data_IF_518969620812
#
_entry.id   IF_518969620812
#
_cell.length_a   1.000
_cell.length_b   1.000
_cell.length_c   1.000
_cell.angle_alpha   90.00
_cell.angle_beta   90.00
_cell.angle_gamma   90.00
#
_symmetry.space_group_name_H-M   'P 1'
#
loop_
_entity.id
_entity.type
_entity.pdbx_description
1 polymer ?
#
# COMPACT_ATOMS: atom_id res chain seq x y z
N UNK A 1 -23.51 17.26 -37.47
CA UNK A 1 -22.56 17.77 -35.93
C UNK A 1 -22.47 16.73 -34.77
N UNK A 2 -21.17 15.78 -34.88
CA UNK A 2 -21.62 14.75 -34.35
C UNK A 2 -21.52 15.02 -32.69
N UNK A 3 -22.45 13.77 -31.83
CA UNK A 3 -22.79 14.50 -30.56
C UNK A 3 -21.25 13.67 -30.00
N UNK A 4 -20.69 14.70 -29.84
CA UNK A 4 -19.47 14.31 -28.99
C UNK A 4 -20.53 14.17 -27.24
N UNK A 5 -19.88 12.75 -26.84
CA UNK A 5 -20.29 12.43 -25.63
C UNK A 5 -20.19 13.17 -24.28
N UNK A 6 -20.31 13.38 -23.27
CA UNK A 6 -20.11 14.11 -21.92
C UNK A 6 -18.82 13.49 -21.76
N UNK A 7 -18.57 12.29 -22.07
CA UNK A 7 -16.97 11.78 -21.30
C UNK A 7 -15.87 12.98 -22.30
N UNK A 8 -16.37 13.06 -23.84
CA UNK A 8 -14.73 13.05 -24.62
C UNK A 8 -15.36 14.96 -24.08
N UNK A 9 -16.20 15.44 -23.94
CA UNK A 9 -15.77 16.81 -22.99
C UNK A 9 -15.73 16.92 -21.91
N UNK A 10 -15.68 16.16 -20.86
CA UNK A 10 -14.98 15.89 -19.64
C UNK A 10 -13.48 15.99 -20.05
N UNK A 11 -12.75 15.01 -20.74
CA UNK A 11 -11.91 15.10 -21.35
C UNK A 11 -10.98 16.20 -21.76
N UNK A 12 -11.79 16.85 -22.36
CA UNK A 12 -11.22 17.64 -23.36
C UNK A 12 -10.79 18.80 -21.93
N UNK A 13 -11.89 19.45 -21.25
CA UNK A 13 -12.00 20.06 -20.57
C UNK A 13 -11.11 20.11 -19.37
N UNK A 14 -10.88 18.85 -18.58
CA UNK A 14 -9.89 18.70 -17.83
C UNK A 14 -8.28 19.27 -18.56
N UNK A 15 -8.45 18.64 -19.57
CA UNK A 15 -6.82 19.29 -19.95
C UNK A 15 -6.66 20.99 -19.98
N UNK A 16 -7.69 21.74 -20.18
CA UNK A 16 -7.51 23.18 -20.56
C UNK A 16 -7.79 23.93 -19.02
N UNK A 17 -8.26 22.85 -18.10
CA UNK A 17 -8.46 23.54 -16.25
C UNK A 17 -8.08 22.96 -15.16
N UNK A 18 -6.99 22.33 -15.34
CA UNK A 18 -6.52 21.74 -13.65
C UNK A 18 -6.57 20.69 -13.50
N UNK A 19 -5.37 19.68 -14.45
CA UNK A 19 -5.00 18.62 -14.00
C UNK A 19 -4.79 17.62 -12.63
N UNK A 20 -5.46 18.35 -11.42
CA UNK A 20 -5.30 17.73 -10.49
C UNK A 20 -5.96 16.89 -9.95
N UNK A 21 -7.08 16.35 -10.47
CA UNK A 21 -8.72 15.55 -9.96
C UNK A 21 -8.38 13.99 -10.91
N UNK A 22 -7.61 14.05 -11.74
CA UNK A 22 -7.21 12.84 -12.47
C UNK A 22 -6.59 11.89 -12.24
N UNK A 23 -5.50 11.24 -11.63
CA UNK A 23 -4.74 10.79 -10.96
C UNK A 23 -5.63 9.93 -9.88
N UNK A 24 -6.19 10.43 -9.02
CA UNK A 24 -6.93 9.49 -7.72
C UNK A 24 -8.50 8.94 -8.19
N UNK A 25 -9.86 9.90 -9.17
CA UNK A 25 -10.71 9.28 -9.51
C UNK A 25 -10.72 8.29 -10.40
N UNK A 26 -9.49 7.11 -10.90
CA UNK A 26 -9.71 6.30 -11.59
C UNK A 26 -9.64 4.89 -11.19
N UNK A 27 -9.53 5.10 -10.24
CA UNK A 27 -10.28 3.72 -9.36
C UNK A 27 -11.41 3.66 -8.13
N UNK A 28 -12.51 3.85 -8.94
CA UNK A 28 -13.54 3.54 -8.48
C UNK A 28 -14.05 2.61 -7.47
N UNK A 29 -14.23 2.63 -6.16
CA UNK A 29 -13.86 1.67 -5.29
C UNK A 29 -12.78 1.44 -4.11
N UNK A 30 -12.97 1.02 -3.19
CA UNK A 30 -12.50 0.41 -2.01
C UNK A 30 -11.83 -0.97 -3.09
N UNK A 31 -10.44 -1.01 -3.26
CA UNK A 31 -9.50 -1.74 -4.36
C UNK A 31 -9.31 -2.78 -2.96
N UNK A 32 -9.53 -2.55 -1.94
CA UNK A 32 -9.21 -3.48 -0.60
C UNK A 32 -10.41 -4.54 -0.67
N UNK A 33 -11.82 -3.73 -0.57
CA UNK A 33 -12.85 -4.61 -0.72
C UNK A 33 -13.07 -5.75 -1.98
N UNK A 34 -12.13 -5.28 -2.80
CA UNK A 34 -12.54 -6.38 -4.32
C UNK A 34 -11.36 -7.28 -4.68
N UNK A 35 -10.29 -7.32 -3.69
CA UNK A 35 -9.03 -8.27 -3.57
C UNK A 35 -8.89 -8.98 -2.27
N UNK A 36 -10.42 -8.61 -1.44
CA UNK A 36 -9.99 -9.20 0.58
C UNK A 36 -10.32 -10.83 0.43
N UNK A 37 -11.25 -11.15 -0.60
CA UNK A 37 -11.32 -12.91 -0.72
C UNK A 37 -10.47 -13.46 -1.29
N UNK A 38 -9.40 -12.66 -1.72
CA UNK A 38 -8.08 -13.13 -2.52
C UNK A 38 -7.65 -13.33 -1.36
N UNK A 39 -6.73 -12.61 -0.60
CA UNK A 39 -5.61 -11.98 -0.59
C UNK A 39 -5.82 -12.27 1.35
N UNK A 40 -6.67 -12.42 2.05
CA UNK A 40 -7.45 -11.99 3.53
C UNK A 40 -8.08 -13.51 3.90
N UNK A 41 -6.69 -14.30 4.83
CA UNK A 41 -7.87 -15.68 5.22
C UNK A 41 -8.55 -15.17 6.49
N UNK A 42 -9.21 -15.97 6.94
CA UNK A 42 -10.46 -15.90 8.12
C UNK A 42 -9.71 -15.19 8.83
N UNK A 43 -10.63 -14.29 10.00
CA UNK A 43 -10.30 -13.04 11.29
C UNK A 43 -8.99 -11.92 10.46
N UNK A 44 -8.48 -11.97 8.63
CA UNK A 44 -8.10 -10.61 8.48
C UNK A 44 -8.76 -9.69 8.01
N UNK A 45 -8.29 -8.85 8.00
CA UNK A 45 -9.12 -7.50 6.93
C UNK A 45 -7.88 -6.84 6.43
N UNK A 46 -8.01 -6.76 5.37
CA UNK A 46 -7.59 -5.74 4.57
C UNK A 46 -7.97 -4.58 4.42
N UNK A 47 -7.77 -3.94 5.27
CA UNK A 47 -8.03 -2.64 5.27
C UNK A 47 -7.35 -1.40 4.31
N UNK A 48 -6.24 -1.60 3.77
CA UNK A 48 -5.69 -0.87 2.38
C UNK A 48 -5.26 -2.03 1.03
N UNK A 49 -5.40 -1.91 0.39
CA UNK A 49 -4.69 -2.30 -0.47
C UNK A 49 -3.30 -3.00 -0.50
N UNK A 50 -2.56 -2.42 0.56
CA UNK A 50 -1.17 -2.46 0.87
C UNK A 50 -1.23 -3.16 2.48
N UNK A 51 -1.74 -2.91 3.29
CA UNK A 51 -2.11 -2.94 4.91
C UNK A 51 -3.36 -4.54 4.92
N UNK A 52 -3.24 -5.62 5.43
CA UNK A 52 -3.83 -6.56 6.05
C UNK A 52 -3.71 -6.66 8.08
N UNK A 53 -4.82 -6.93 8.44
CA UNK A 53 -4.49 -6.89 10.06
C UNK A 53 -5.23 -7.74 10.10
N UNK A 54 -4.45 -8.97 11.07
CA UNK A 54 -5.53 -10.04 11.91
C UNK A 54 -6.07 -9.80 13.44
N UNK A 55 -6.40 -11.00 13.60
CA UNK A 55 -7.32 -10.66 15.43
C UNK A 55 -6.35 -10.62 16.32
N UNK A 56 -4.68 -11.18 15.97
CA UNK A 56 -3.52 -11.06 17.02
C UNK A 56 -2.83 -9.68 16.79
N UNK A 57 -3.55 -8.94 16.00
CA UNK A 57 -2.75 -7.80 16.04
C UNK A 57 -1.59 -7.62 15.18
N UNK A 58 -1.27 -8.71 14.46
CA UNK A 58 -0.54 -8.69 13.39
C UNK A 58 -0.38 -7.90 12.12
N UNK A 59 0.24 -7.07 11.83
CA UNK A 59 0.64 -6.03 10.67
C UNK A 59 1.01 -6.23 9.56
N UNK A 60 0.34 -7.01 8.74
CA UNK A 60 1.22 -7.54 7.19
C UNK A 60 0.54 -6.52 6.01
N UNK A 61 2.25 -6.26 5.50
CA UNK A 61 2.21 -5.64 4.19
C UNK A 61 2.20 -6.39 3.46
N UNK A 62 1.44 -5.74 2.58
CA UNK A 62 1.40 -6.33 0.93
C UNK A 62 2.84 -5.89 -0.36
N UNK A 63 3.75 -6.35 -0.19
CA UNK A 63 4.76 -6.03 -1.00
C UNK A 63 4.89 -6.13 -2.31
N UNK A 64 4.35 -5.37 -3.55
CA UNK A 64 4.32 -5.69 -4.91
C UNK A 64 5.46 -6.11 -5.62
N UNK A 65 6.47 -6.40 -4.80
CA UNK A 65 7.77 -6.55 -5.27
C UNK A 65 8.56 -8.10 -4.57
N UNK A 66 9.11 -8.83 -5.65
CA UNK A 66 9.67 -9.93 -5.41
C UNK A 66 11.31 -9.70 -4.61
N UNK A 67 11.38 -10.33 -3.76
CA UNK A 67 12.81 -10.25 -2.85
C UNK A 67 13.81 -11.35 -3.49
N UNK A 68 14.75 -10.68 -4.00
CA UNK A 68 16.00 -11.30 -4.84
C UNK A 68 17.22 -10.74 -3.82
N UNK A 69 17.03 -10.84 -3.14
CA UNK A 69 18.32 -10.61 -2.15
C UNK A 69 18.54 -8.67 -1.82
N UNK A 70 18.32 -8.18 -2.63
CA UNK A 70 18.38 -6.58 -2.48
C UNK A 70 17.19 -5.55 -1.00
N UNK A 71 16.48 -6.78 -0.19
CA UNK A 71 16.22 -6.53 1.04
C UNK A 71 14.87 -4.96 0.74
N UNK A 72 14.16 -5.12 -0.60
CA UNK A 72 13.17 -4.15 -1.06
C UNK A 72 12.14 -4.59 0.00
N UNK A 73 11.21 -6.05 0.37
CA UNK A 73 10.54 -5.93 0.98
C UNK A 73 10.43 -5.47 2.48
N UNK A 74 11.43 -6.03 3.03
CA UNK A 74 11.53 -5.42 4.45
C UNK A 74 11.78 -3.75 4.45
N UNK A 75 12.33 -3.08 3.85
CA UNK A 75 12.40 -1.50 3.44
C UNK A 75 11.07 -1.05 3.38
N UNK A 76 10.16 -1.82 2.69
CA UNK A 76 8.65 -1.02 2.01
C UNK A 76 8.15 -1.28 3.37
N UNK A 77 8.15 -2.53 3.88
CA UNK A 77 7.46 -2.85 5.26
C UNK A 77 7.95 -1.99 6.25
N UNK A 78 9.00 -1.11 6.18
CA UNK A 78 9.27 -0.34 6.99
C UNK A 78 8.67 0.56 7.29
N UNK A 79 8.65 1.12 5.53
CA UNK A 79 7.90 2.56 5.17
C UNK A 79 6.38 2.63 5.49
N UNK A 80 5.66 1.43 5.69
CA UNK A 80 4.26 1.74 5.97
C UNK A 80 4.20 1.10 7.32
N UNK A 81 4.93 0.33 8.05
CA UNK A 81 5.01 0.20 9.29
C UNK A 81 5.01 1.46 10.28
N UNK A 82 6.27 2.74 9.98
CA UNK A 82 6.69 3.56 10.44
C UNK A 82 5.35 5.07 10.53
N UNK A 83 4.37 4.90 8.76
CA UNK A 83 3.01 6.07 8.65
C UNK A 83 2.27 5.28 9.35
N UNK A 84 1.95 3.97 9.44
CA UNK A 84 1.11 3.37 10.08
C UNK A 84 1.02 3.51 11.69
N UNK A 85 2.07 4.02 12.17
CA UNK A 85 2.47 3.98 13.84
C UNK A 85 2.50 2.35 14.40
N UNK A 86 2.38 1.45 13.46
CA UNK A 86 2.78 -0.17 13.95
C UNK A 86 3.72 -0.65 14.60
N UNK A 87 3.38 -1.46 15.75
CA UNK A 87 4.77 -1.90 16.28
C UNK A 87 5.97 -2.57 15.39
N UNK A 88 6.93 -2.54 15.40
CA UNK A 88 7.85 -3.26 14.13
C UNK A 88 7.96 -4.64 14.03
N UNK A 89 7.73 -4.90 15.53
CA UNK A 89 7.76 -6.01 16.42
C UNK A 89 6.96 -7.04 16.04
N UNK A 90 5.59 -6.35 15.53
CA UNK A 90 4.52 -7.43 15.23
C UNK A 90 4.22 -7.52 13.73
N UNK A 91 5.11 -6.11 12.88
CA UNK A 91 5.15 -6.35 11.66
C UNK A 91 5.57 -7.55 10.59
N UNK A 92 4.60 -8.35 9.39
CA UNK A 92 5.37 -9.14 8.85
C UNK A 92 4.92 -8.15 7.24
N UNK A 93 5.41 -8.65 6.09
CA UNK A 93 5.36 -8.66 5.03
C UNK A 93 5.09 -10.18 4.47
N UNK A 94 4.12 -9.91 3.54
CA UNK A 94 4.02 -11.10 2.39
C UNK A 94 3.92 -10.36 0.99
N UNK A 95 4.54 -10.83 -0.43
CA UNK A 95 4.25 -11.08 -1.98
C UNK A 95 3.05 -10.54 -1.88
N UNK A 96 2.71 -9.83 -2.58
CA UNK A 96 1.28 -9.44 -3.34
C UNK A 96 1.03 -10.26 -4.59
N UNK A 97 0.18 -10.76 -4.65
CA UNK A 97 -0.50 -11.42 -6.06
C UNK A 97 0.42 -10.71 -6.91
N UNK A 98 0.31 -11.70 -8.20
CA UNK A 98 0.57 -10.97 -9.57
C UNK A 98 -0.97 -10.07 -10.27
N UNK A 99 -1.49 -9.37 -9.89
CA UNK A 99 -2.67 -8.98 -10.63
C UNK A 99 -2.89 -7.30 -10.51
N UNK A 100 -3.49 -7.08 -11.33
CA UNK A 100 -3.26 -5.71 -12.03
C UNK A 100 -3.82 -4.58 -10.90
N UNK A 101 -4.18 -4.91 -9.59
CA UNK A 101 -4.06 -3.94 -8.55
C UNK A 101 -3.11 -3.64 -7.77
N UNK A 102 -2.12 -4.77 -7.76
CA UNK A 102 -0.49 -4.53 -7.76
C UNK A 102 0.38 -3.50 -8.94
N UNK A 103 -0.37 -3.72 -9.74
CA UNK A 103 0.66 -2.63 -10.68
C UNK A 103 1.14 -1.32 -10.72
N UNK A 104 2.65 -1.64 -10.76
CA UNK A 104 3.45 -0.39 -10.51
C UNK A 104 3.83 0.75 -11.25
N UNK A 105 2.82 1.24 -11.65
CA UNK A 105 3.05 2.26 -12.76
C UNK A 105 3.94 3.40 -12.54
N UNK A 106 4.46 3.67 -11.29
CA UNK A 106 5.21 4.53 -11.13
C UNK A 106 6.71 3.93 -11.46
N UNK A 107 7.11 3.07 -11.70
CA UNK A 107 8.14 2.15 -12.01
C UNK A 107 8.09 2.07 -13.71
N UNK A 108 7.07 1.70 -14.21
CA UNK A 108 6.46 1.98 -15.75
C UNK A 108 7.16 3.14 -15.98
N UNK A 109 6.75 4.48 -15.25
CA UNK A 109 6.99 5.50 -15.70
C UNK A 109 8.24 6.18 -15.86
N UNK A 110 8.99 5.53 -14.36
CA UNK A 110 10.69 6.19 -14.26
C UNK A 110 11.59 5.25 -15.43
N UNK A 111 10.93 3.86 -16.07
CA UNK A 111 11.74 3.56 -16.72
C UNK A 111 11.52 4.37 -18.42
N UNK A 112 10.11 4.69 -19.13
CA UNK A 112 10.08 5.18 -20.32
C UNK A 112 10.54 6.84 -20.19
N UNK A 113 10.04 7.04 -18.84
CA UNK A 113 10.45 9.22 -19.03
C UNK A 113 11.48 9.23 -18.23
N UNK A 114 12.59 8.18 -17.63
CA UNK A 114 13.61 8.50 -16.84
C UNK A 114 13.89 9.79 -15.64
N UNK A 115 14.70 10.71 -16.46
CA UNK A 115 15.12 11.74 -15.77
C UNK A 115 14.22 13.43 -16.43
N UNK A 116 13.38 12.84 -17.47
CA UNK A 116 12.46 14.00 -17.94
C UNK A 116 11.66 14.66 -16.81
N UNK A 117 11.87 15.99 -16.66
CA UNK A 117 11.38 16.20 -15.68
C UNK A 117 9.96 17.26 -16.42
N UNK A 118 8.78 16.62 -16.23
CA UNK A 118 7.73 16.99 -16.64
C UNK A 118 6.90 18.00 -16.38
N UNK A 119 6.36 18.78 -16.73
CA UNK A 119 5.81 19.90 -16.30
C UNK A 119 4.58 19.52 -15.55
N UNK A 120 4.75 20.10 -13.98
CA UNK A 120 3.49 19.45 -12.77
C UNK A 120 2.19 19.49 -13.64
N UNK A 121 1.71 20.70 -14.32
CA UNK A 121 -0.20 20.60 -15.05
C UNK A 121 0.36 19.15 -16.34
N UNK A 122 1.30 18.44 -16.15
CA UNK A 122 1.00 17.39 -17.39
C UNK A 122 1.48 16.16 -16.07
N UNK A 123 1.67 16.39 -15.44
CA UNK A 123 2.24 14.73 -14.42
C UNK A 123 0.92 14.27 -14.20
N UNK A 124 -0.10 14.68 -13.94
CA UNK A 124 -1.18 13.78 -13.07
C UNK A 124 -1.93 12.91 -14.52
N UNK A 125 -1.72 14.10 -15.85
CA UNK A 125 -2.44 12.91 -17.30
C UNK A 125 -1.84 12.08 -17.32
N UNK A 126 -0.14 11.89 -16.97
CA UNK A 126 0.92 11.01 -17.02
C UNK A 126 0.64 9.94 -16.92
N UNK A 127 0.53 10.35 -15.54
CA UNK A 127 0.31 9.43 -14.09
C UNK A 127 -0.90 8.25 -14.63
N UNK A 128 -2.06 9.19 -15.00
CA UNK A 128 -3.82 8.09 -15.16
C UNK A 128 -3.09 7.38 -16.47
N UNK A 129 -2.03 7.67 -17.73
CA UNK A 129 -1.97 6.94 -18.54
C UNK A 129 -0.99 5.62 -17.81
N UNK A 130 -0.45 6.07 -17.73
CA UNK A 130 1.12 5.13 -17.33
C UNK A 130 0.15 3.91 -16.06
N UNK A 131 -0.97 4.49 -15.66
CA UNK A 131 -1.46 3.59 -14.42
C UNK A 131 -2.65 2.45 -14.84
N UNK A 132 -3.54 3.11 -16.18
CA UNK A 132 -4.30 2.31 -17.39
C UNK A 132 -3.38 1.29 -17.97
N UNK A 133 -2.24 1.90 -18.76
CA UNK A 133 -1.38 1.29 -19.54
C UNK A 133 -0.90 -0.18 -18.26
N UNK A 134 -0.37 0.24 -17.51
CA UNK A 134 -0.03 -1.08 -16.63
C UNK A 134 -0.80 -2.04 -15.83
N UNK A 135 -2.18 -1.06 -15.78
CA UNK A 135 -3.09 -2.59 -15.42
C UNK A 135 -3.70 -2.97 -16.91
N UNK A 136 -3.72 -2.54 -17.63
CA UNK A 136 -4.10 -3.36 -18.99
C UNK A 136 -2.97 -3.82 -19.28
N UNK A 137 -1.60 -4.39 -19.08
CA UNK A 137 -0.83 -5.15 -19.24
C UNK A 137 -0.23 -5.92 -17.83
N UNK A 138 -0.69 -6.12 -16.88
CA UNK A 138 -0.80 -6.66 -15.59
C UNK A 138 0.61 -6.12 -14.84
N UNK A 139 1.36 -4.93 -15.58
CA UNK A 139 2.43 -4.68 -15.46
C UNK A 139 3.09 -4.82 -13.75
N UNK A 140 3.76 -5.92 -13.22
CA UNK A 140 4.39 -5.86 -12.24
C UNK A 140 6.06 -5.91 -12.45
N UNK A 141 6.53 -4.91 -12.27
CA UNK A 141 7.91 -4.59 -12.12
C UNK A 141 8.86 -4.70 -11.16
N UNK A 142 9.85 -4.98 -10.93
CA UNK A 142 10.56 -5.73 -9.64
C UNK A 142 12.03 -4.73 -9.88
N UNK A 143 12.37 -4.54 -8.63
CA UNK A 143 13.75 -3.71 -8.87
C UNK A 143 14.24 -3.72 -7.19
N UNK A 144 15.40 -2.75 -7.03
CA UNK A 144 15.95 -2.73 -6.15
C UNK A 144 15.84 -0.86 -5.53
N UNK A 145 16.61 -0.53 -5.50
CA UNK A 145 16.43 1.10 -4.87
C UNK A 145 15.34 1.63 -5.35
N UNK A 146 15.35 1.31 -6.53
CA UNK A 146 14.09 2.51 -7.43
C UNK A 146 13.00 1.58 -6.78
N UNK A 147 12.65 0.82 -6.42
CA UNK A 147 11.25 0.16 -6.31
C UNK A 147 11.29 0.74 -4.44
N UNK A 148 12.04 0.78 -4.01
CA UNK A 148 12.24 1.74 -2.17
C UNK A 148 11.57 3.27 -2.77
N UNK A 149 12.23 3.90 -3.51
CA UNK A 149 12.19 5.04 -3.86
C UNK A 149 11.29 5.65 -4.26
N UNK A 150 10.36 4.52 -5.23
CA UNK A 150 9.12 4.82 -6.35
C UNK A 150 7.63 4.23 -5.63
N UNK A 151 7.72 3.17 -5.41
CA UNK A 151 6.79 2.36 -4.97
C UNK A 151 6.53 2.26 -2.90
N UNK A 152 8.20 2.37 -2.51
CA UNK A 152 8.01 2.63 -1.08
C UNK A 152 7.58 4.27 -0.70
N UNK A 153 8.15 5.21 -1.35
CA UNK A 153 7.31 6.28 -1.12
C UNK A 153 5.87 7.22 -1.20
N UNK A 154 5.51 6.45 -2.62
CA UNK A 154 4.26 6.83 -3.15
C UNK A 154 3.46 5.61 -3.71
N UNK A 155 3.67 4.47 -2.85
CA UNK A 155 2.73 3.68 -2.46
C UNK A 155 2.57 3.35 -0.62
N UNK A 156 3.61 2.85 -0.55
CA UNK A 156 3.88 1.45 1.11
C UNK A 156 3.97 3.02 2.17
N UNK A 157 3.88 4.24 1.95
CA UNK A 157 3.91 5.49 2.80
C UNK A 157 2.43 5.64 3.02
N UNK A 158 1.81 6.01 1.84
CA UNK A 158 0.47 6.81 1.39
C UNK A 158 -0.50 5.66 1.86
N UNK A 159 -0.28 4.25 1.85
CA UNK A 159 -1.36 3.04 2.50
C UNK A 159 -1.01 3.20 3.61
N UNK A 160 0.23 3.61 4.48
CA UNK A 160 0.35 3.06 5.83
C UNK A 160 -0.65 4.23 6.44
N UNK A 161 -0.09 5.77 5.91
CA UNK A 161 -0.65 6.72 6.39
C UNK A 161 -2.18 6.61 6.33
N UNK A 162 -2.88 6.25 5.38
CA UNK A 162 -4.09 5.87 4.78
C UNK A 162 -4.77 5.33 5.95
N UNK A 163 -4.34 4.52 6.11
CA UNK A 163 -4.40 2.98 6.95
C UNK A 163 -4.96 3.09 8.51
N UNK A 164 -3.55 4.69 8.95
CA UNK A 164 -3.98 4.90 9.91
C UNK A 164 -4.56 6.13 10.42
N UNK A 165 -5.13 6.63 9.64
CA UNK A 165 -6.57 8.04 8.95
C UNK A 165 -8.15 6.07 9.34
N UNK A 166 -7.89 5.73 8.52
CA UNK A 166 -9.21 4.77 8.61
C UNK A 166 -9.26 4.24 9.90
N UNK A 167 -8.37 3.91 10.52
CA UNK A 167 -8.33 3.34 12.15
C UNK A 167 -8.71 4.55 12.95
N UNK A 168 -8.08 5.57 12.93
CA UNK A 168 -8.32 6.62 14.21
C UNK A 168 -9.96 6.55 13.84
N UNK A 169 -10.23 6.98 12.40
CA UNK A 169 -11.63 7.48 12.18
C UNK A 169 -12.39 6.13 12.79
N UNK A 170 -12.23 4.99 12.45
CA UNK A 170 -12.80 3.99 13.32
C UNK A 170 -13.27 3.86 14.55
N UNK A 171 -12.32 4.45 15.12
CA UNK A 171 -11.91 4.29 16.83
C UNK A 171 -13.02 5.68 17.29
N UNK A 172 -12.64 6.81 16.78
CA UNK A 172 -13.18 7.86 16.60
C UNK A 172 -15.31 7.83 16.93
N UNK A 173 -15.50 7.04 15.86
CA UNK A 173 -16.66 6.98 15.38
C UNK A 173 -17.36 5.70 16.57
N UNK A 174 -16.47 5.16 16.78
CA UNK A 174 -17.04 3.86 18.02
C UNK A 174 -17.18 4.75 19.91
N UNK A 175 -16.21 5.44 19.72
CA UNK A 175 -15.64 5.89 20.96
C UNK A 175 -16.60 7.55 21.39
N UNK A 176 -17.57 7.16 20.30
CA UNK A 176 -17.93 8.66 20.11
C UNK A 176 -17.09 9.95 20.12
N UNK A 177 -16.30 10.25 19.49
CA UNK A 177 -15.32 11.21 20.01
C UNK A 177 -15.14 12.13 18.44
N UNK A 178 -14.51 12.90 18.82
CA UNK A 178 -13.52 13.81 17.33
C UNK A 178 -11.99 12.81 17.09
N UNK A 179 -12.09 12.84 15.88
CA UNK A 179 -10.49 11.96 15.00
C UNK A 179 -9.45 12.96 15.51
N UNK A 180 -9.54 14.31 15.99
CA UNK A 180 -8.17 14.67 16.58
C UNK A 180 -7.98 14.42 17.76
N UNK A 181 -8.78 14.00 18.06
CA UNK A 181 -8.26 13.35 19.93
C UNK A 181 -8.31 11.89 20.29
N UNK A 182 -8.01 10.89 19.13
CA UNK A 182 -7.35 9.87 19.16
C UNK A 182 -6.22 10.05 18.46
N UNK A 183 -5.43 9.09 18.88
CA UNK A 183 -3.71 9.03 18.00
C UNK A 183 -3.62 7.26 18.29
N UNK A 184 -2.62 7.29 17.86
CA UNK A 184 -2.30 5.89 16.97
C UNK A 184 -0.64 5.63 17.42
N UNK A 185 -0.21 4.98 18.02
CA UNK A 185 1.06 4.47 18.36
C UNK A 185 1.13 3.19 18.92
N UNK A 186 1.96 2.42 18.50
CA UNK A 186 2.89 0.90 18.33
C UNK A 186 1.66 -0.09 18.64
N UNK A 187 0.77 0.54 17.08
CA UNK A 187 -0.33 -0.50 16.52
C UNK A 187 -1.60 -0.56 17.99
N UNK A 188 -1.72 0.46 18.56
CA UNK A 188 -2.92 0.74 19.27
C UNK A 188 -3.37 2.27 19.01
N UNK A 189 -4.70 2.32 19.07
CA UNK A 189 -5.50 3.79 19.37
C UNK A 189 -5.56 4.54 20.77
N UNK A 190 -5.45 5.36 20.60
CA UNK A 190 -5.51 5.64 22.62
C UNK A 190 -6.88 6.88 22.28
N UNK A 191 -7.65 7.59 23.01
CA UNK A 191 -8.23 8.71 23.24
C UNK A 191 -7.93 8.95 25.53
N UNK A 192 -7.24 10.09 25.51
CA UNK A 192 -6.34 10.35 26.28
C UNK A 192 -7.23 11.05 27.30
N UNK A 193 -8.18 11.64 27.25
CA UNK A 193 -9.68 12.22 27.65
C UNK A 193 -10.31 11.40 28.77
N UNK A 194 -10.34 9.93 27.75
CA UNK A 194 -11.74 9.01 28.55
C UNK A 194 -10.76 7.91 28.83
N UNK A 195 -9.47 8.09 28.28
CA UNK A 195 -8.44 6.67 29.15
C UNK A 195 -9.12 5.83 27.93
N UNK A 196 -9.33 5.99 27.30
CA UNK A 196 -9.63 4.35 26.00
C UNK A 196 -8.58 4.16 25.51
N UNK A 197 -8.40 2.79 25.29
CA UNK A 197 -7.16 2.43 23.87
C UNK A 197 -8.10 1.09 23.83
N UNK A 198 -7.72 0.76 22.23
CA UNK A 198 -7.44 -0.29 22.00
C UNK A 198 -7.16 -0.91 20.91
N UNK A 199 -6.33 -2.14 20.20
CA UNK A 199 -5.43 -2.37 19.23
C UNK A 199 -5.71 -2.25 17.78
N UNK A 200 -5.70 -2.43 16.75
CA UNK A 200 -6.01 -2.26 15.54
C UNK A 200 -6.47 -3.10 15.41
N UNK A 201 -6.63 -4.48 15.57
CA UNK A 201 -7.38 -5.51 15.45
C UNK A 201 -9.02 -5.20 15.88
N UNK A 202 -8.93 -4.65 16.79
CA UNK A 202 -10.43 -4.25 17.90
C UNK A 202 -11.17 -3.16 16.39
N UNK A 203 -10.52 -2.40 15.53
CA UNK A 203 -10.86 -1.54 14.59
C UNK A 203 -10.69 -1.70 13.06
N UNK A 204 -9.95 -3.22 12.56
CA UNK A 204 -9.54 -3.36 11.34
C UNK A 204 -10.99 -3.45 10.58
N UNK A 205 -11.98 -4.19 11.21
CA UNK A 205 -13.21 -4.48 10.10
C UNK A 205 -13.90 -3.46 10.09
N UNK A 206 -13.77 -2.42 10.92
CA UNK A 206 -14.95 -1.02 10.49
C UNK A 206 -13.81 -0.30 9.75
N UNK A 207 -12.98 -0.43 10.04
CA UNK A 207 -11.34 0.81 9.13
C UNK A 207 -11.37 0.06 7.56
N UNK A 208 -11.44 -1.07 7.25
CA UNK A 208 -11.52 -1.96 5.84
C UNK A 208 -12.86 -1.56 5.53
N UNK A 209 -14.45 -1.30 5.79
CA UNK A 209 -15.29 -0.67 5.54
C UNK A 209 -15.47 0.75 4.81
N UNK A 210 -14.30 1.39 5.46
CA UNK A 210 -14.25 2.69 5.25
C UNK A 210 -13.44 3.07 3.59
N UNK A 211 -13.57 4.50 2.89
CA UNK A 211 -12.90 4.40 1.63
C UNK A 211 -11.53 5.25 2.40
N UNK A 212 -10.16 5.25 1.79
CA UNK A 212 -9.22 5.71 2.43
C UNK A 212 -9.19 6.83 1.78
N UNK A 213 -8.27 8.01 2.28
CA UNK A 213 -7.62 9.37 1.80
C UNK A 213 -6.94 9.29 0.35
N UNK A 214 -7.24 9.90 -0.16
CA UNK A 214 -6.78 9.89 -1.39
C UNK A 214 -5.22 10.80 -1.25
N UNK A 215 -5.08 11.47 -0.45
CA UNK A 215 -4.53 12.70 0.06
C UNK A 215 -3.82 12.27 1.69
N UNK A 216 -3.79 11.24 1.94
CA UNK A 216 -3.50 11.22 3.76
C UNK A 216 -2.46 12.15 4.14
N UNK A 217 -2.38 12.27 5.35
CA UNK A 217 -1.24 13.12 6.13
C UNK A 217 0.01 12.17 6.09
N UNK A 218 1.10 12.42 5.85
CA UNK A 218 2.60 12.15 6.00
C UNK A 218 3.43 12.44 6.81
N UNK A 219 3.92 11.72 8.02
CA UNK A 219 4.98 12.19 8.66
C UNK A 219 6.11 12.28 7.45
N UNK A 220 6.52 13.82 8.41
CA UNK A 220 7.63 14.15 8.60
C UNK A 220 9.19 13.70 8.98
N UNK A 221 9.90 13.87 8.46
CA UNK A 221 11.49 12.85 8.66
C UNK A 221 11.59 12.88 10.36
N UNK A 222 11.36 13.86 10.84
CA UNK A 222 11.73 14.16 12.66
C UNK A 222 10.98 13.14 13.36
N UNK A 223 9.65 12.56 12.45
CA UNK A 223 8.77 11.83 13.28
C UNK A 223 9.18 10.06 13.37
N UNK A 224 10.48 10.37 12.43
CA UNK A 224 10.11 8.68 12.25
C UNK A 224 10.91 8.34 12.98
N UNK A 225 10.67 6.74 13.39
CA UNK A 225 10.52 5.84 14.21
C UNK A 225 11.50 4.55 13.99
N UNK A 226 10.83 4.14 12.82
CA UNK A 226 11.37 3.08 11.68
C UNK A 226 12.22 3.14 11.17
N UNK A 227 11.58 3.86 10.02
CA UNK A 227 12.59 4.56 8.80
C UNK A 227 13.94 5.10 9.17
N UNK A 228 14.80 4.75 8.42
CA UNK A 228 16.10 5.59 8.89
C UNK A 228 17.00 4.42 10.05
N UNK A 229 16.61 3.60 10.59
CA UNK A 229 16.94 2.48 11.46
C UNK A 229 17.05 1.21 10.79
N UNK A 230 18.26 0.66 11.77
CA UNK A 230 19.12 -0.28 10.95
C UNK A 230 17.95 -1.72 11.52
N UNK A 231 17.21 -2.43 10.85
CA UNK A 231 16.37 -3.10 11.63
C UNK A 231 16.65 -4.84 10.62
N UNK A 232 16.90 -5.96 11.13
CA UNK A 232 16.79 -7.12 10.63
C UNK A 232 16.00 -7.33 9.54
N UNK A 233 16.69 -8.30 8.80
CA UNK A 233 16.04 -8.46 7.36
C UNK A 233 15.04 -9.57 8.06
N UNK A 234 13.63 -9.79 7.73
CA UNK A 234 12.77 -11.08 8.14
C UNK A 234 12.90 -12.30 7.54
N UNK A 235 13.49 -12.06 5.75
CA UNK A 235 13.49 -13.03 5.32
C UNK A 235 15.05 -13.82 5.66
N UNK A 236 16.31 -13.32 6.45
CA UNK A 236 17.62 -13.87 6.88
C UNK A 236 17.27 -15.28 7.73
N UNK A 237 16.31 -15.28 8.55
CA UNK A 237 15.97 -16.85 9.10
C UNK A 237 15.54 -17.54 8.97
N UNK A 238 15.00 -18.11 7.47
CA UNK A 238 14.90 -18.86 7.05
C UNK A 238 15.83 -19.42 5.79
N UNK A 239 17.00 -17.84 5.44
CA UNK A 239 17.37 -18.02 4.49
C UNK A 239 18.82 -18.95 5.42
N UNK A 240 19.11 -19.08 6.71
CA UNK A 240 20.36 -19.45 7.16
C UNK A 240 19.96 -20.52 8.11
N UNK A 241 18.90 -21.42 8.75
CA UNK A 241 18.27 -21.94 8.90
C UNK A 241 17.96 -23.38 7.98
N UNK A 242 17.68 -22.99 6.48
CA UNK A 242 17.63 -23.52 6.01
C UNK A 242 15.90 -24.25 5.43
N UNK A 243 15.71 -23.64 5.98
CA UNK A 243 13.76 -23.67 5.86
C UNK A 243 13.25 -22.77 4.62
N UNK A 244 13.66 -21.69 4.35
CA UNK A 244 13.21 -21.46 2.84
C UNK A 244 13.43 -21.89 2.10
N UNK A 245 12.28 -22.20 0.97
CA UNK A 245 11.82 -22.85 0.00
C UNK A 245 12.04 -21.63 -1.23
N UNK A 246 12.67 -22.42 -2.02
CA UNK A 246 12.87 -22.11 -3.52
C UNK A 246 12.23 -22.49 -4.43
N UNK A 247 11.94 -21.95 -6.13
CA UNK A 247 11.68 -22.24 -6.68
C UNK A 247 12.34 -23.77 -7.60
N UNK A 248 13.63 -24.06 -7.09
CA UNK A 248 13.70 -25.68 -7.57
C UNK A 248 13.53 -26.63 -6.03
N UNK A 249 13.17 -26.09 -5.02
CA UNK A 249 12.67 -26.81 -3.59
C UNK A 249 11.26 -27.53 -3.89
N UNK A 250 10.26 -26.56 -4.77
CA UNK A 250 9.05 -27.05 -4.65
C UNK A 250 8.54 -28.24 -5.23
N UNK A 251 8.06 -28.93 -4.46
CA UNK A 251 7.39 -30.26 -5.29
C UNK A 251 6.13 -30.16 -4.81
N UNK A 252 5.04 -31.30 -5.95
CA UNK A 252 3.84 -31.26 -6.11
C UNK A 252 3.87 -32.53 -6.66
N UNK A 253 2.21 -33.13 -6.38
CA UNK A 253 1.82 -34.20 -6.93
C UNK A 253 1.87 -34.40 -8.59
N UNK A 254 2.13 -34.89 -9.20
CA UNK A 254 2.58 -35.23 -10.46
C UNK A 254 3.45 -34.52 -11.25
N UNK A 255 4.33 -34.09 -10.42
CA UNK A 255 5.04 -32.93 -11.36
C UNK A 255 6.09 -33.29 -12.20
N UNK A 256 6.47 -32.80 -13.04
CA UNK A 256 7.00 -33.05 -13.85
C UNK A 256 8.23 -31.86 -14.49
N UNK A 257 9.53 -32.57 -14.31
CA UNK A 257 10.89 -31.20 -14.75
C UNK A 257 11.03 -31.40 -16.06
N UNK A 258 11.12 -30.20 -16.46
CA UNK A 258 12.05 -30.16 -17.90
C UNK A 258 13.39 -29.57 -17.93
N UNK A 259 14.07 -30.13 -18.85
CA UNK A 259 14.96 -29.28 -18.99
C UNK A 259 15.11 -28.53 -20.35
#
# INVERSE_FOLDING_TARGET
MGKWTRRAFLCAGSLAGGGVLIGVAIRPGNIAHRINDMIADEGEYLVHAFVKIDSDNVVTAMTPHAEMGQGAQTAMAQMLADELDADWETVRFEEAPAISEYSNYTLGRGYLFKDINLPDFLAPSIDGMMMKLSDALHMQITGGSMSIRVTGQYGMRIAGAAAREMLIKAAAKEWNVSEGEVTAENSFLYHSNTRRQGTYADFASAAAAMKPSSTPTLKQPSAFKVMGRSKPRHDIPSKVDGSAIFALDIRRPNMVSGE
#
